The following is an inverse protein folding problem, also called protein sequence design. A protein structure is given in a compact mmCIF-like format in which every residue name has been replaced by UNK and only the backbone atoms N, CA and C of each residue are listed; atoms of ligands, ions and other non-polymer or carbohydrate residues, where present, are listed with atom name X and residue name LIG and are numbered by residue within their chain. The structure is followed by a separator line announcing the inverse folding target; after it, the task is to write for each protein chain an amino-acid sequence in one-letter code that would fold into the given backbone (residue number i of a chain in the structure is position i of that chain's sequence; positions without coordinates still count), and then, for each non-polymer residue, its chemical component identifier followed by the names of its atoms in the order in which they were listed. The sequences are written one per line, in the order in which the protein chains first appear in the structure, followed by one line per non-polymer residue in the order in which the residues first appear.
data_IF_543024382606
#
_entry.id   IF_543024382606
#
_cell.length_a   1.000
_cell.length_b   1.000
_cell.length_c   1.000
_cell.angle_alpha   90.00
_cell.angle_beta   90.00
_cell.angle_gamma   90.00
#
_symmetry.space_group_name_H-M   'P 1'
#
loop_
_entity.id
_entity.type
_entity.pdbx_description
1 polymer ?
#
# COMPACT_ATOMS: atom_id res chain seq x y z
N UNK A 1 -88.72 3.47 7.36
CA UNK A 1 -86.72 3.45 6.56
C UNK A 1 -86.21 3.66 7.84
N UNK A 2 -85.74 2.54 8.37
CA UNK A 2 -84.54 1.34 7.50
C UNK A 2 -83.01 2.26 7.76
N UNK A 3 -81.97 1.92 8.09
CA UNK A 3 -81.95 0.55 8.25
C UNK A 3 -80.23 0.45 8.76
N UNK A 4 -79.96 0.07 9.56
CA UNK A 4 -78.54 -0.16 10.31
C UNK A 4 -77.60 -0.47 9.12
N UNK A 5 -76.24 0.49 8.90
CA UNK A 5 -74.83 -0.63 9.10
C UNK A 5 -73.72 -0.12 9.62
N UNK A 6 -73.44 -0.41 10.51
CA UNK A 6 -71.82 -0.25 11.02
C UNK A 6 -71.01 -0.78 9.70
N UNK A 7 -69.91 -0.23 9.12
CA UNK A 7 -68.81 -0.82 8.71
C UNK A 7 -67.41 -0.20 8.70
N UNK A 8 -66.59 -1.64 9.58
CA UNK A 8 -65.05 -1.89 10.30
C UNK A 8 -64.33 -1.76 8.81
N UNK A 9 -63.42 -0.81 8.79
CA UNK A 9 -62.41 -0.42 7.99
C UNK A 9 -60.94 -0.46 8.91
N UNK A 10 -60.09 -1.46 9.22
CA UNK A 10 -59.00 -2.07 9.91
C UNK A 10 -57.97 -0.98 9.87
N UNK A 11 -57.13 -1.23 11.16
CA UNK A 11 -56.06 -0.33 11.36
C UNK A 11 -55.08 -0.37 9.78
N UNK A 12 -54.35 0.55 9.27
CA UNK A 12 -53.04 0.82 8.58
C UNK A 12 -51.91 0.15 9.76
N UNK A 13 -51.43 -1.02 8.86
CA UNK A 13 -50.06 -1.58 8.97
C UNK A 13 -49.46 -0.87 8.59
N UNK A 14 -48.73 -0.09 8.52
CA UNK A 14 -47.30 0.57 7.99
C UNK A 14 -46.06 -0.32 8.22
N UNK A 15 -46.00 -1.30 8.00
CA UNK A 15 -44.79 -2.55 7.83
C UNK A 15 -43.61 -1.21 6.99
N UNK A 16 -43.24 0.19 7.11
CA UNK A 16 -41.70 -0.22 5.88
C UNK A 16 -40.56 -0.83 7.02
N UNK A 17 -40.59 -1.88 7.21
CA UNK A 17 -39.12 -2.59 6.59
C UNK A 17 -38.86 -2.41 5.21
N UNK A 18 -38.04 -1.64 5.45
CA UNK A 18 -37.02 -1.59 3.84
C UNK A 18 -35.16 -0.68 3.90
N UNK A 19 -34.72 -1.72 3.99
CA UNK A 19 -33.44 -1.65 3.78
C UNK A 19 -32.29 -1.11 3.98
N UNK A 20 -31.79 -1.25 5.08
CA UNK A 20 -30.74 -0.92 5.43
C UNK A 20 -29.65 -2.05 5.25
N UNK A 21 -29.57 -2.69 4.52
CA UNK A 21 -28.37 -4.08 4.57
C UNK A 21 -27.18 -3.29 3.74
N UNK A 22 -26.96 -1.86 3.48
CA UNK A 22 -25.68 -2.24 3.11
C UNK A 22 -24.98 -2.98 4.09
N UNK A 23 -24.61 -4.17 4.01
CA UNK A 23 -23.76 -4.52 4.60
C UNK A 23 -22.13 -4.25 4.33
N UNK A 24 -21.36 -3.56 5.70
CA UNK A 24 -20.11 -3.56 5.64
C UNK A 24 -19.54 -4.64 5.44
N UNK A 25 -19.62 -4.87 4.04
CA UNK A 25 -18.71 -6.10 3.72
C UNK A 25 -16.99 -5.39 3.28
N UNK A 26 -16.61 -4.79 4.03
CA UNK A 26 -15.25 -4.50 4.17
C UNK A 26 -14.50 -6.27 3.85
N UNK A 27 -14.54 -6.38 2.57
CA UNK A 27 -14.13 -7.57 2.08
C UNK A 27 -12.26 -7.27 2.37
N UNK A 28 -11.60 -8.15 2.50
CA UNK A 28 -10.18 -8.18 3.23
C UNK A 28 -9.41 -7.23 2.07
N UNK A 29 -8.59 -6.14 3.18
CA UNK A 29 -7.90 -4.83 2.35
C UNK A 29 -7.42 -5.07 1.23
N UNK A 30 -7.45 -4.50 -0.08
CA UNK A 30 -6.86 -5.42 -1.18
C UNK A 30 -5.48 -4.78 -1.08
N UNK A 31 -4.86 -5.80 -1.97
CA UNK A 31 -3.31 -5.61 -2.03
C UNK A 31 -2.38 -4.71 -2.74
N UNK A 32 -2.04 -3.96 -2.01
CA UNK A 32 -1.25 -2.48 -2.59
C UNK A 32 -0.07 -2.58 -3.06
N UNK A 33 0.11 -2.07 -4.39
CA UNK A 33 1.43 -2.44 -4.86
C UNK A 33 2.37 -1.05 -5.02
N UNK A 34 3.35 -1.25 -4.88
CA UNK A 34 4.50 -0.50 -5.09
C UNK A 34 5.59 -0.48 -5.98
N UNK A 35 6.29 0.97 -6.71
CA UNK A 35 7.15 0.40 -7.72
C UNK A 35 8.14 1.68 -7.45
N UNK A 36 9.39 1.45 -7.50
CA UNK A 36 10.63 2.18 -7.42
C UNK A 36 10.51 3.22 -7.92
N UNK A 37 10.78 4.24 -8.14
CA UNK A 37 10.66 6.02 -8.86
C UNK A 37 12.00 6.44 -8.52
N UNK A 38 12.16 7.65 -9.12
CA UNK A 38 12.90 8.95 -9.45
C UNK A 38 12.08 10.39 -9.30
N UNK A 39 12.88 11.08 -8.92
CA UNK A 39 11.73 12.05 -8.49
C UNK A 39 12.56 13.31 -8.06
N UNK A 40 12.50 14.02 -9.10
CA UNK A 40 13.81 15.22 -8.77
C UNK A 40 15.30 14.84 -8.43
N UNK A 41 15.41 13.68 -9.07
CA UNK A 41 16.95 13.07 -8.96
C UNK A 41 17.24 12.43 -7.94
N UNK A 42 16.04 12.54 -6.73
CA UNK A 42 15.95 11.18 -5.92
C UNK A 42 15.51 10.07 -6.10
N UNK A 43 15.70 9.34 -5.00
CA UNK A 43 15.06 7.64 -5.27
C UNK A 43 13.45 7.94 -4.88
N UNK A 44 12.87 7.59 -5.38
CA UNK A 44 11.53 7.93 -4.78
C UNK A 44 10.72 6.20 -5.20
N UNK A 45 9.17 6.24 -4.34
CA UNK A 45 7.95 5.09 -4.39
C UNK A 45 6.74 5.92 -4.93
N UNK A 46 6.70 5.07 -6.36
CA UNK A 46 4.82 5.13 -6.45
C UNK A 46 4.40 4.42 -6.34
N UNK A 47 3.43 4.11 -5.06
CA UNK A 47 1.98 3.14 -4.71
C UNK A 47 0.76 4.01 -4.99
N UNK A 48 0.65 2.93 -6.23
CA UNK A 48 -1.02 2.69 -6.75
C UNK A 48 -2.16 2.21 -5.45
N UNK A 49 -2.71 3.78 -5.01
CA UNK A 49 -3.60 3.93 -3.99
C UNK A 49 -5.06 3.18 -4.30
N UNK A 50 -5.61 3.50 -5.26
CA UNK A 50 -6.27 2.95 -6.31
C UNK A 50 -7.83 3.15 -5.03
N UNK A 51 -7.95 4.41 -4.76
CA UNK A 51 -8.89 4.85 -4.15
C UNK A 51 -8.50 4.88 -2.46
N UNK A 52 -7.34 4.20 -2.00
CA UNK A 52 -7.15 4.19 -0.52
C UNK A 52 -6.06 5.30 0.04
N UNK A 53 -6.76 5.43 1.24
CA UNK A 53 -6.09 7.08 1.89
C UNK A 53 -4.83 6.57 2.70
N UNK A 54 -4.35 5.47 3.02
CA UNK A 54 -3.57 5.24 3.64
C UNK A 54 -3.00 3.95 3.50
N UNK A 55 -1.31 3.96 3.82
CA UNK A 55 -0.77 2.60 2.77
C UNK A 55 0.64 2.64 4.15
N UNK A 56 1.62 1.33 4.37
CA UNK A 56 3.20 1.46 4.78
C UNK A 56 3.39 0.76 3.72
N UNK A 57 4.90 1.73 3.79
CA UNK A 57 6.08 2.02 2.91
C UNK A 57 7.30 1.83 3.89
N UNK A 58 8.17 0.73 3.45
CA UNK A 58 9.60 0.20 3.78
C UNK A 58 10.41 0.13 2.66
N UNK A 59 11.70 0.15 3.13
CA UNK A 59 13.05 -0.48 2.25
C UNK A 59 13.84 -0.91 3.47
N UNK A 60 14.12 -2.09 2.87
CA UNK A 60 15.43 -2.77 3.78
C UNK A 60 16.66 -3.49 3.28
N UNK A 61 17.85 -3.22 3.67
CA UNK A 61 19.08 -4.17 2.67
C UNK A 61 18.91 -5.54 2.49
N UNK A 62 18.92 -6.18 2.03
CA UNK A 62 18.92 -7.58 1.77
C UNK A 62 19.90 -8.65 2.01
N UNK A 63 21.02 -7.81 2.65
CA UNK A 63 22.11 -8.46 2.66
C UNK A 63 22.02 -9.65 3.81
N UNK A 64 22.10 -10.77 3.23
CA UNK A 64 22.45 -12.14 3.41
C UNK A 64 23.51 -12.36 4.42
N UNK A 65 24.19 -11.43 4.89
CA UNK A 65 25.62 -11.46 5.62
C UNK A 65 24.91 -11.05 7.08
N UNK A 66 23.79 -11.09 7.38
CA UNK A 66 23.09 -11.07 8.81
C UNK A 66 23.51 -11.75 9.42
N UNK A 67 24.65 -12.67 9.53
CA UNK A 67 25.47 -13.72 10.46
C UNK A 67 26.62 -13.09 11.05
N UNK A 68 27.49 -11.79 11.07
CA UNK A 68 28.67 -11.34 11.19
C UNK A 68 27.35 -10.35 12.69
N UNK A 69 26.83 -9.59 12.34
CA UNK A 69 26.30 -8.54 14.12
C UNK A 69 25.14 -8.57 14.10
N UNK A 70 24.41 -9.32 13.65
CA UNK A 70 22.57 -9.56 13.92
C UNK A 70 21.91 -8.18 13.35
N UNK A 71 22.41 -7.39 12.56
CA UNK A 71 22.12 -5.84 12.19
C UNK A 71 21.10 -5.84 11.31
N UNK A 72 19.62 -5.17 11.23
CA UNK A 72 18.76 -5.23 10.15
C UNK A 72 18.71 -3.84 9.60
N UNK A 73 19.02 -3.35 9.00
CA UNK A 73 19.12 -2.01 8.24
C UNK A 73 17.97 -1.68 7.23
N UNK A 74 16.91 -0.85 8.10
CA UNK A 74 15.64 -0.32 7.24
C UNK A 74 15.38 0.93 7.37
N UNK A 75 14.08 1.41 6.49
CA UNK A 75 13.77 2.43 6.32
C UNK A 75 12.26 2.24 6.54
N UNK A 76 11.43 2.92 7.09
CA UNK A 76 9.58 2.27 7.07
C UNK A 76 9.04 3.96 7.38
N UNK A 77 7.62 4.28 6.37
CA UNK A 77 6.85 5.23 6.67
C UNK A 77 5.57 4.56 6.68
N UNK A 78 4.47 4.97 7.34
CA UNK A 78 3.24 4.80 7.55
C UNK A 78 2.82 6.31 6.80
N UNK A 79 1.95 6.25 5.27
CA UNK A 79 1.32 7.40 4.36
C UNK A 79 0.16 7.63 4.61
N UNK A 80 -0.34 8.36 4.73
CA UNK A 80 -1.68 9.45 4.98
C UNK A 80 -2.02 10.30 3.73
N UNK A 81 -3.09 10.49 3.04
CA UNK A 81 -2.84 11.38 1.69
C UNK A 81 -4.44 12.04 1.88
N UNK A 82 -4.61 13.24 1.80
CA UNK A 82 -5.87 14.26 1.87
C UNK A 82 -7.17 13.92 1.59
N UNK A 83 -6.74 13.40 0.31
CA UNK A 83 -8.23 12.97 -1.16
C UNK A 83 -7.70 11.67 -1.90
N UNK A 84 -8.90 11.05 -2.24
CA UNK A 84 -8.56 9.43 -3.03
C UNK A 84 -8.13 10.00 -3.97
N UNK A 85 -6.91 9.26 -4.33
CA UNK A 85 -6.31 8.89 -5.88
C UNK A 85 -6.01 7.67 -6.38
N UNK A 86 -5.67 7.87 -7.33
CA UNK A 86 -5.14 6.51 -7.84
C UNK A 86 -3.82 5.57 -7.35
N UNK A 87 -2.55 7.01 -7.29
CA UNK A 87 -1.32 6.66 -7.00
C UNK A 87 -0.84 8.00 -6.27
N UNK A 88 -0.06 7.78 -5.55
CA UNK A 88 1.09 8.95 -5.23
C UNK A 88 2.42 8.48 -5.22
N UNK A 89 3.25 9.56 -5.04
CA UNK A 89 4.61 9.82 -5.07
C UNK A 89 5.40 9.90 -3.50
N UNK A 90 5.99 9.18 -3.09
CA UNK A 90 6.93 9.42 -1.95
C UNK A 90 8.02 9.76 -2.09
N UNK A 91 9.44 10.46 -1.72
CA UNK A 91 10.30 10.47 -1.29
C UNK A 91 11.12 9.35 -0.54
N UNK A 92 11.70 8.54 -1.05
CA UNK A 92 12.19 7.60 -0.18
C UNK A 92 13.77 8.40 0.91
N UNK A 93 13.66 8.29 1.87
CA UNK A 93 14.49 8.49 2.84
C UNK A 93 14.67 9.99 3.40
N UNK A 94 13.54 10.63 2.14
CA UNK A 94 13.57 12.19 2.75
C UNK A 94 12.95 12.59 3.70
N UNK A 95 13.28 13.93 3.66
CA UNK A 95 12.00 14.79 4.24
C UNK A 95 10.75 14.78 4.90
N UNK A 96 9.68 14.72 6.04
CA UNK A 96 9.00 14.88 5.65
C UNK A 96 8.30 15.57 4.27
N UNK A 97 7.25 15.35 3.67
CA UNK A 97 6.43 16.20 2.62
C UNK A 97 5.10 16.93 3.62
N UNK A 98 4.70 17.82 2.94
CA UNK A 98 3.13 18.37 3.28
C UNK A 98 2.19 17.41 2.94
N UNK A 99 1.49 17.11 3.60
CA UNK A 99 0.19 15.99 3.37
C UNK A 99 0.58 14.40 3.24
N UNK A 100 1.53 13.89 4.05
CA UNK A 100 2.22 12.51 4.21
C UNK A 100 3.06 13.11 5.95
N UNK A 101 2.66 12.05 6.56
CA UNK A 101 2.77 11.69 8.12
C UNK A 101 3.85 10.53 8.45
N UNK A 102 5.12 10.92 8.50
CA UNK A 102 5.21 9.46 8.74
C UNK A 102 5.39 9.53 9.93
N UNK A 103 4.84 8.50 10.58
CA UNK A 103 4.32 8.01 12.02
C UNK A 103 5.51 6.79 12.82
N UNK A 104 6.28 6.49 11.99
CA UNK A 104 7.23 5.41 12.58
C UNK A 104 8.95 5.08 11.72
N UNK A 105 9.28 5.92 12.19
CA UNK A 105 10.82 5.73 12.11
C UNK A 105 11.79 4.74 12.95
N UNK A 106 11.02 3.46 12.94
CA UNK A 106 11.48 2.61 14.40
C UNK A 106 12.73 2.57 14.34
N UNK A 107 13.78 3.10 14.99
CA UNK A 107 15.09 2.96 15.55
C UNK A 107 15.54 1.49 16.47
N UNK A 108 14.12 1.18 16.90
CA UNK A 108 14.10 0.09 17.83
C UNK A 108 12.99 -0.42 17.80
N UNK A 109 13.18 -2.25 17.20
CA UNK A 109 12.76 -3.29 17.45
C UNK A 109 11.51 -3.71 16.85
N UNK A 110 10.97 -4.61 16.05
CA UNK A 110 10.03 -5.28 16.10
C UNK A 110 9.79 -6.33 17.10
N UNK A 111 8.60 -5.98 17.56
CA UNK A 111 8.54 -7.29 19.06
C UNK A 111 8.37 -8.43 18.69
N UNK A 112 9.27 -9.18 18.24
CA UNK A 112 9.58 -10.53 18.04
C UNK A 112 10.73 -10.91 18.07
N UNK A 113 11.96 -10.84 17.38
CA UNK A 113 13.15 -11.32 17.13
C UNK A 113 13.93 -10.67 18.35
N UNK A 114 13.86 -11.25 19.62
CA UNK A 114 15.43 -11.36 20.16
C UNK A 114 16.81 -11.20 19.58
N UNK A 115 17.37 -10.61 19.62
CA UNK A 115 18.98 -10.28 19.48
C UNK A 115 19.18 -9.44 18.30
N UNK A 116 18.73 -9.06 17.37
CA UNK A 116 18.42 -8.03 16.04
C UNK A 116 18.65 -6.64 16.38
N UNK A 117 19.55 -6.11 16.34
CA UNK A 117 20.06 -4.48 16.24
C UNK A 117 19.46 -4.04 15.03
N UNK A 118 18.09 -2.70 14.81
CA UNK A 118 18.12 -2.30 13.72
C UNK A 118 18.52 -0.85 13.64
N UNK A 119 19.11 -0.65 12.61
CA UNK A 119 19.91 0.58 12.07
C UNK A 119 19.07 1.37 11.41
N UNK A 120 18.93 2.62 11.05
CA UNK A 120 18.28 3.36 10.10
C UNK A 120 19.14 3.19 9.01
N UNK A 121 18.18 3.00 7.74
CA UNK A 121 18.61 3.38 6.48
C UNK A 121 18.57 4.71 5.87
N UNK A 122 19.81 5.20 5.78
CA UNK A 122 19.94 6.87 5.50
C UNK A 122 20.44 7.40 4.67
N UNK A 123 21.00 6.26 3.30
CA UNK A 123 21.42 6.03 2.08
C UNK A 123 21.31 4.91 1.22
N UNK A 124 21.69 5.03 0.04
CA UNK A 124 21.66 4.19 -1.18
C UNK A 124 23.47 3.77 -0.97
N UNK A 125 23.84 2.78 -0.49
CA UNK A 125 25.00 2.63 -1.41
C UNK A 125 25.10 1.56 -2.72
N UNK A 126 26.46 2.31 -3.31
CA UNK A 126 26.83 1.09 -4.21
C UNK A 126 27.35 -0.52 -3.93
N UNK A 127 26.91 -1.11 -4.59
CA UNK A 127 27.19 -2.25 -4.55
C UNK A 127 26.18 -3.42 -3.16
N UNK A 128 24.79 -2.50 -2.94
CA UNK A 128 24.14 -2.95 -2.10
C UNK A 128 22.57 -3.73 -3.07
N UNK A 129 22.01 -4.30 -1.95
CA UNK A 129 20.64 -4.72 -2.77
C UNK A 129 19.71 -4.53 -1.54
N UNK A 130 18.52 -3.71 -1.89
CA UNK A 130 17.78 -2.86 -1.33
C UNK A 130 15.95 -3.91 -1.97
N UNK A 131 15.47 -3.80 -0.54
CA UNK A 131 13.73 -4.43 -1.44
C UNK A 131 12.74 -3.02 -0.67
N UNK A 132 12.45 -2.72 -1.69
CA UNK A 132 11.55 -1.54 -1.46
C UNK A 132 9.55 -2.24 -1.27
N UNK A 133 9.04 -2.52 -0.13
CA UNK A 133 8.11 -3.10 0.29
C UNK A 133 7.08 -2.17 0.67
N UNK A 134 5.87 -1.88 -0.42
CA UNK A 134 4.20 -1.25 0.22
C UNK A 134 3.66 -2.04 0.24
N UNK A 135 3.52 -3.36 0.52
CA UNK A 135 2.54 -4.41 0.51
C UNK A 135 2.16 -4.32 2.46
N UNK A 136 0.86 -3.33 2.88
CA UNK A 136 0.57 -4.10 3.51
C UNK A 136 -0.19 -5.67 3.78
N UNK A 137 -0.01 -7.12 4.43
CA UNK A 137 -0.50 -8.59 4.53
C UNK A 137 -2.11 -7.85 3.63
N UNK A 138 -2.03 -8.15 2.39
CA UNK A 138 -3.37 -8.50 2.03
C UNK A 138 -4.11 -9.86 2.21
N UNK A 139 -5.63 -10.48 2.19
CA UNK A 139 -6.09 -11.35 2.46
C UNK A 139 -5.11 -12.43 2.34
N UNK A 140 -5.84 -13.46 3.58
CA UNK A 140 -5.37 -14.52 3.47
C UNK A 140 -3.55 -14.73 3.55
N UNK A 141 -3.08 -13.51 3.82
CA UNK A 141 -1.47 -13.53 3.79
C UNK A 141 -0.64 -12.91 2.70
N UNK A 142 -1.58 -12.80 1.54
CA UNK A 142 -1.19 -12.58 0.16
C UNK A 142 -0.67 -11.27 0.06
N UNK A 143 0.62 -11.23 -0.30
CA UNK A 143 1.54 -9.65 -0.14
C UNK A 143 1.79 -9.66 -1.48
N UNK A 144 1.89 -7.82 -2.00
CA UNK A 144 2.29 -7.50 -3.50
C UNK A 144 3.36 -8.02 -3.42
N UNK A 145 4.22 -8.47 -4.88
CA UNK A 145 5.59 -8.16 -5.01
C UNK A 145 6.02 -7.26 -4.56
N UNK A 146 7.45 -7.53 -4.04
CA UNK A 146 8.25 -6.36 -3.57
C UNK A 146 9.24 -6.14 -4.90
N UNK A 147 9.89 -4.67 -4.66
CA UNK A 147 10.79 -4.31 -5.38
C UNK A 147 12.09 -4.46 -5.12
N UNK A 148 12.79 -5.72 -5.87
CA UNK A 148 14.53 -5.28 -5.62
C UNK A 148 15.22 -4.81 -6.52
N UNK A 149 15.82 -3.90 -6.16
CA UNK A 149 16.88 -2.84 -6.63
C UNK A 149 18.34 -2.45 -5.98
N UNK A 150 19.14 -1.68 -6.62
CA UNK A 150 20.30 -1.55 -6.45
C UNK A 150 20.41 0.50 -6.71
N UNK A 151 21.42 0.55 -6.16
CA UNK A 151 21.39 2.29 -6.47
C UNK A 151 22.02 2.44 -8.09
N UNK A 152 22.22 1.69 -8.52
CA UNK A 152 22.94 1.50 -10.48
C UNK A 152 20.97 1.54 -11.04
N UNK A 153 20.24 1.29 -10.34
CA UNK A 153 18.71 1.05 -10.55
C UNK A 153 18.56 2.50 -10.91
N UNK A 154 18.41 3.11 -9.94
CA UNK A 154 17.81 4.45 -9.97
C UNK A 154 18.43 5.34 -11.13
N UNK A 155 19.57 5.15 -12.00
CA UNK A 155 20.10 5.47 -12.93
C UNK A 155 19.34 5.35 -14.48
N UNK A 156 18.85 4.13 -14.37
CA UNK A 156 17.91 3.64 -15.36
C UNK A 156 16.89 4.52 -15.77
N UNK A 157 16.05 4.69 -14.56
CA UNK A 157 14.70 5.23 -14.45
C UNK A 157 14.22 6.48 -14.77
N UNK A 158 13.75 7.12 -16.03
CA UNK A 158 13.58 8.01 -16.56
C UNK A 158 12.08 8.65 -15.87
N UNK A 159 12.28 9.91 -16.13
CA UNK A 159 11.06 10.57 -15.96
C UNK A 159 9.54 10.06 -16.36
N UNK A 160 8.53 10.14 -15.83
CA UNK A 160 7.40 9.39 -15.81
C UNK A 160 7.52 8.00 -15.92
N UNK A 161 8.82 7.10 -15.67
CA UNK A 161 8.87 5.81 -15.78
C UNK A 161 8.67 5.16 -13.99
N UNK A 162 8.40 4.04 -14.13
CA UNK A 162 9.08 3.30 -12.43
C UNK A 162 9.42 2.34 -12.92
N UNK A 163 10.52 1.45 -11.65
CA UNK A 163 10.90 -0.26 -11.92
C UNK A 163 9.80 -0.76 -10.79
N UNK A 164 9.10 -1.32 -11.60
CA UNK A 164 7.62 -2.26 -11.34
C UNK A 164 7.86 -3.69 -10.91
N UNK A 165 7.63 -4.62 -9.81
CA UNK A 165 8.07 -5.85 -9.87
C UNK A 165 7.18 -6.48 -10.75
N UNK A 166 7.06 -7.25 -11.49
CA UNK A 166 7.21 -8.17 -12.31
C UNK A 166 6.66 -9.61 -11.33
N UNK A 167 7.85 -10.40 -10.79
CA UNK A 167 7.36 -10.73 -9.37
C UNK A 167 8.29 -10.99 -8.78
N UNK A 168 8.44 -12.06 -7.71
CA UNK A 168 9.34 -11.80 -6.39
C UNK A 168 10.69 -11.85 -6.34
N UNK A 169 11.71 -11.71 -8.01
CA UNK A 169 13.12 -12.06 -8.20
C UNK A 169 13.49 -10.69 -9.45
N UNK A 170 12.23 -10.43 -10.10
CA UNK A 170 12.18 -9.96 -11.33
C UNK A 170 11.37 -7.96 -11.34
N UNK A 171 11.95 -7.38 -11.78
CA UNK A 171 11.77 -5.92 -11.52
C UNK A 171 11.94 -5.27 -13.27
N UNK A 172 11.05 -4.46 -13.99
CA UNK A 172 11.35 -3.95 -15.38
C UNK A 172 10.95 -2.48 -15.09
N UNK A 173 11.64 -1.82 -16.07
CA UNK A 173 11.22 -0.62 -16.00
C UNK A 173 10.01 -0.05 -17.02
N UNK A 174 8.51 0.31 -16.47
CA UNK A 174 7.61 1.07 -17.00
C UNK A 174 7.25 2.02 -16.74
N UNK A 175 6.30 2.09 -17.67
CA UNK A 175 5.48 3.74 -17.41
C UNK A 175 4.82 3.59 -16.39
N UNK A 176 4.72 4.53 -15.39
CA UNK A 176 3.82 5.30 -14.08
C UNK A 176 2.28 4.76 -14.58
N UNK A 177 1.63 5.25 -15.31
CA UNK A 177 0.40 5.31 -15.98
C UNK A 177 -0.17 3.61 -16.03
N UNK A 178 0.78 2.83 -16.30
CA UNK A 178 0.95 1.39 -16.61
C UNK A 178 0.74 0.85 -15.83
N UNK A 179 2.13 1.60 -15.01
CA UNK A 179 2.00 0.31 -13.80
C UNK A 179 0.46 0.72 -12.97
N UNK A 180 0.10 2.17 -12.56
CA UNK A 180 -0.94 2.07 -11.70
C UNK A 180 -2.01 1.92 -12.46
N UNK A 181 -2.46 1.42 -14.03
CA UNK A 181 -3.50 1.32 -13.99
C UNK A 181 -3.66 -0.54 -13.91
N UNK A 182 -2.52 -1.16 -14.47
CA UNK A 182 -2.20 -3.08 -14.00
C UNK A 182 -2.70 -3.24 -12.37
N UNK A 183 -2.21 -1.87 -11.59
CA UNK A 183 -2.39 -2.05 -9.99
C UNK A 183 -3.58 -2.33 -9.62
N UNK A 184 -4.12 -1.14 -10.05
CA UNK A 184 -5.53 -0.68 -10.06
C UNK A 184 -7.19 -1.72 -10.83
N UNK A 185 -6.33 -1.90 -11.80
CA UNK A 185 -7.35 -2.71 -12.65
C UNK A 185 -7.66 -4.24 -11.98
N UNK A 186 -6.64 -4.87 -11.26
CA UNK A 186 -6.90 -6.06 -9.86
C UNK A 186 -7.83 -5.97 -9.45
N UNK A 187 -8.25 -4.75 -9.03
CA UNK A 187 -9.43 -4.49 -8.30
C UNK A 187 -10.63 -4.81 -8.75
N UNK A 188 -10.84 -5.23 -10.04
CA UNK A 188 -11.93 -5.33 -10.20
C UNK A 188 -13.03 -6.80 -10.18
N UNK A 189 -14.22 -6.98 -10.06
CA UNK A 189 -15.61 -7.41 -9.73
C UNK A 189 -15.30 -9.11 -9.97
N UNK A 190 -14.56 -9.68 -9.21
CA UNK A 190 -15.04 -11.28 -9.38
C UNK A 190 -13.75 -12.44 -8.63
N UNK A 191 -13.18 -12.20 -7.93
CA UNK A 191 -12.35 -13.62 -7.37
C UNK A 191 -13.85 -14.88 -7.17
N UNK A 192 -13.72 -15.42 -8.32
CA UNK A 192 -14.42 -16.36 -8.17
C UNK A 192 -14.21 -17.89 -7.68
#
# INVERSE_FOLDING_TARGET
MGDIKRVFVLPGVSLLAGALVSGCYLGPDPVQYGALAVVGGKAGAVVALCGRSEFDLSVFEDDNNHSADNEFVYWAATVTTAAPADDVVVELLGADRAGLRVTSRDETGSPGVTGMRARALTSFEPGLHYTLNASEGGPEGTAAPMVTFTADDLARIGEGQVLAPIDYKKADVISRESFVKSACAKKGPGAR
#
